data_IF_894914120021
#
_entry.id   IF_894914120021
#
_cell.length_a   1.000
_cell.length_b   1.000
_cell.length_c   1.000
_cell.angle_alpha   90.00
_cell.angle_beta   90.00
_cell.angle_gamma   90.00
#
_symmetry.space_group_name_H-M   'P 1'
#
loop_
_entity.id
_entity.type
_entity.pdbx_description
1 polymer ?
#
# COMPACT_ATOMS: atom_id res chain seq x y z
N UNK A 1 -2.13 17.34 16.11
CA UNK A 1 -2.69 15.70 16.11
C UNK A 1 -3.26 15.42 14.96
N UNK A 2 -3.76 16.15 14.20
CA UNK A 2 -4.90 15.69 13.11
C UNK A 2 -4.30 15.69 11.48
N UNK A 3 -2.91 16.16 11.97
CA UNK A 3 -1.53 15.86 10.46
C UNK A 3 -1.28 14.17 10.44
N UNK A 4 -0.78 14.03 12.06
CA UNK A 4 -0.30 12.13 12.09
C UNK A 4 -1.14 11.48 12.18
N UNK A 5 -2.45 11.58 12.19
CA UNK A 5 -3.76 10.62 11.65
C UNK A 5 -4.12 10.50 10.25
N UNK A 6 -3.75 11.70 9.57
CA UNK A 6 -3.53 11.40 7.81
C UNK A 6 -2.12 10.49 7.10
N UNK A 7 -1.10 11.25 8.10
CA UNK A 7 0.51 9.90 7.88
C UNK A 7 -0.29 8.40 7.75
N UNK A 8 -0.09 8.28 9.24
CA UNK A 8 -0.70 7.02 10.25
C UNK A 8 -2.01 6.56 8.90
N UNK A 9 -2.73 6.84 8.84
CA UNK A 9 -3.63 6.45 8.14
C UNK A 9 -3.44 6.18 6.34
N UNK A 10 -2.86 7.26 5.66
CA UNK A 10 -2.18 6.94 4.00
C UNK A 10 -1.01 5.41 4.30
N UNK A 11 -0.37 5.72 5.30
CA UNK A 11 0.57 4.67 5.93
C UNK A 11 -0.11 2.78 5.47
N UNK A 12 -1.34 3.05 6.71
CA UNK A 12 -1.85 1.63 6.66
C UNK A 12 -2.34 1.71 5.37
N UNK A 13 -3.62 2.63 4.96
CA UNK A 13 -4.03 2.44 3.34
C UNK A 13 -3.11 1.99 2.35
N UNK A 14 -1.99 2.49 2.15
CA UNK A 14 -0.77 2.00 1.17
C UNK A 14 -0.31 1.30 1.37
N UNK A 15 0.08 0.32 2.72
CA UNK A 15 0.42 -1.22 3.19
C UNK A 15 -0.97 -2.17 2.26
N UNK A 16 -2.18 -1.75 3.46
CA UNK A 16 -3.04 -2.84 2.95
C UNK A 16 -3.61 -2.74 1.53
N UNK A 17 -2.90 -1.55 0.59
CA UNK A 17 -3.33 -1.88 -0.78
C UNK A 17 -2.10 -2.87 -1.59
N UNK A 18 -0.91 -2.57 -1.08
CA UNK A 18 0.00 -3.09 -1.83
C UNK A 18 -0.08 -4.55 -1.40
N UNK A 19 -0.52 -5.01 0.08
CA UNK A 19 -0.94 -6.48 0.43
C UNK A 19 -1.87 -6.97 -0.53
N UNK A 20 -2.96 -6.56 -0.22
CA UNK A 20 -4.00 -6.70 -0.90
C UNK A 20 -4.26 -7.29 -2.62
N UNK A 21 -3.48 -6.19 -3.45
CA UNK A 21 -2.70 -6.40 -4.75
C UNK A 21 -2.47 -7.40 -5.14
N UNK A 22 -0.93 -7.75 -3.83
CA UNK A 22 -0.36 -9.22 -4.06
C UNK A 22 -1.28 -10.53 -3.75
N UNK A 23 -1.95 -10.32 -2.94
CA UNK A 23 -3.17 -11.51 -2.60
C UNK A 23 -3.88 -11.67 -4.09
N UNK A 24 -4.59 -10.61 -4.46
CA UNK A 24 -5.57 -10.22 -5.46
C UNK A 24 -5.15 -10.95 -6.82
N UNK A 25 -3.54 -10.86 -7.33
CA UNK A 25 -3.06 -10.85 -8.44
C UNK A 25 -3.24 -12.50 -8.99
N UNK A 26 -2.51 -13.34 -8.16
CA UNK A 26 -2.58 -14.71 -8.49
C UNK A 26 -4.17 -14.94 -8.68
N UNK A 27 -5.07 -14.70 -8.53
CA UNK A 27 -6.45 -14.83 -8.75
C UNK A 27 -6.68 -14.54 -10.06
N UNK A 28 -6.04 -13.26 -10.64
CA UNK A 28 -6.57 -12.61 -11.78
C UNK A 28 -5.86 -13.23 -12.90
N UNK A 29 -4.71 -13.56 -12.43
CA UNK A 29 -3.87 -13.93 -13.43
C UNK A 29 -3.72 -15.86 -13.22
N UNK A 30 -3.65 -16.38 -14.62
CA UNK A 30 -2.96 -17.97 -14.45
C UNK A 30 -1.76 -17.95 -14.22
N UNK A 31 -1.44 -18.04 -12.98
CA UNK A 31 -0.01 -18.42 -12.49
C UNK A 31 0.09 -19.92 -12.26
N UNK A 32 1.15 -20.27 -12.33
CA UNK A 32 1.24 -21.67 -11.91
C UNK A 32 2.11 -21.88 -9.84
N UNK A 33 2.07 -22.62 -9.37
CA UNK A 33 2.25 -22.42 -7.77
C UNK A 33 3.73 -21.77 -7.71
N UNK A 34 4.72 -22.18 -8.64
CA UNK A 34 6.36 -21.77 -8.40
C UNK A 34 5.91 -20.34 -8.70
N UNK A 35 5.33 -19.70 -9.90
CA UNK A 35 5.54 -18.34 -9.78
C UNK A 35 4.35 -17.51 -9.28
N UNK A 36 3.69 -18.05 -8.49
CA UNK A 36 2.44 -17.51 -7.35
C UNK A 36 3.42 -16.85 -6.02
N UNK A 37 4.62 -18.59 -5.86
CA UNK A 37 5.49 -17.85 -4.90
C UNK A 37 6.28 -17.16 -4.97
N UNK A 38 6.54 -17.14 -6.10
CA UNK A 38 7.57 -15.34 -6.19
C UNK A 38 7.47 -14.67 -6.24
N UNK A 39 5.89 -14.32 -6.81
CA UNK A 39 5.13 -12.98 -7.05
C UNK A 39 4.62 -12.88 -5.50
N UNK A 40 4.35 -13.56 -4.77
CA UNK A 40 4.02 -13.45 -3.18
C UNK A 40 5.26 -12.83 -2.62
N UNK A 41 6.99 -13.31 -2.80
CA UNK A 41 8.16 -12.86 -2.31
C UNK A 41 8.32 -11.26 -2.63
N UNK A 42 8.04 -10.97 -4.06
CA UNK A 42 7.73 -10.05 -4.31
C UNK A 42 7.01 -8.85 -3.83
N UNK A 43 5.58 -9.52 -3.82
CA UNK A 43 4.70 -8.19 -3.30
C UNK A 43 4.71 -8.29 -1.65
N UNK A 44 5.44 -8.92 -0.99
CA UNK A 44 5.74 -8.69 0.46
C UNK A 44 6.70 -8.06 0.36
N UNK A 45 7.82 -7.83 -0.51
CA UNK A 45 8.85 -6.80 -0.15
C UNK A 45 8.55 -5.27 -0.86
N UNK A 46 7.16 -5.35 -1.73
CA UNK A 46 6.55 -4.15 -1.82
C UNK A 46 5.51 -3.57 -1.23
N UNK A 47 5.18 -4.31 -0.17
CA UNK A 47 4.75 -3.89 0.81
C UNK A 47 5.07 -2.36 2.01
N UNK A 48 6.17 -2.38 2.33
CA UNK A 48 6.81 -1.49 2.72
C UNK A 48 6.90 -0.10 1.34
N UNK A 49 6.95 -0.22 0.44
CA UNK A 49 7.21 0.99 -0.46
C UNK A 49 5.68 1.81 -0.91
N UNK A 50 4.65 0.79 -0.84
CA UNK A 50 3.18 0.89 -0.60
C UNK A 50 2.88 2.12 0.74
N UNK A 51 3.19 1.32 1.52
CA UNK A 51 3.23 2.23 2.67
C UNK A 51 3.88 3.75 3.05
N UNK A 52 5.12 3.89 2.25
CA UNK A 52 5.56 4.99 2.03
C UNK A 52 5.05 5.75 0.96
N UNK A 53 4.67 5.28 -0.01
CA UNK A 53 3.82 5.93 -0.72
C UNK A 53 2.45 6.84 -0.32
N UNK A 54 1.58 5.59 0.19
CA UNK A 54 0.60 5.89 0.96
C UNK A 54 0.96 7.17 2.21
N UNK A 55 1.42 7.14 2.98
CA UNK A 55 1.85 7.96 4.05
C UNK A 55 2.26 9.47 3.33
N UNK A 56 2.96 9.39 2.10
CA UNK A 56 3.17 10.64 1.26
C UNK A 56 1.71 11.36 0.69
N UNK A 57 0.69 10.39 0.22
CA UNK A 57 -0.77 10.88 -0.10
C UNK A 57 -1.29 11.17 1.05
N UNK A 58 -1.07 10.13 2.25
CA UNK A 58 -1.87 10.77 3.24
C UNK A 58 -1.34 12.68 3.65
N UNK A 59 0.23 12.68 3.35
CA UNK A 59 0.98 13.84 4.34
C UNK A 59 0.09 15.16 3.33
N UNK A 60 -0.04 14.59 1.83
CA UNK A 60 -0.60 15.73 0.88
C UNK A 60 -2.31 16.19 1.08
N UNK A 61 -2.42 15.02 1.35
CA UNK A 61 -4.68 15.68 1.72
C UNK A 61 -4.28 16.16 3.14
N UNK A 62 -3.37 15.77 3.97
CA UNK A 62 -3.83 16.20 5.23
C UNK A 62 -2.92 17.87 5.32
N UNK A 63 -2.35 18.30 4.59
CA UNK A 63 -1.64 19.54 4.15
C UNK A 63 -2.51 20.43 3.54
N UNK A 64 -3.13 19.95 2.32
CA UNK A 64 -4.62 20.74 1.48
C UNK A 64 -5.66 20.82 2.61
N UNK A 65 -6.24 20.11 3.63
CA UNK A 65 -7.13 20.19 4.22
C UNK A 65 -6.72 20.94 5.52
N UNK A 66 -5.67 21.04 5.83
CA UNK A 66 -5.14 22.61 6.61
C UNK A 66 -5.47 24.01 6.65
N UNK A 67 -5.49 24.45 4.84
CA UNK A 67 -5.04 25.47 4.48
C UNK A 67 -6.67 26.21 3.92
N UNK A 68 -7.57 24.98 3.70
CA UNK A 68 -8.86 25.04 3.84
C UNK A 68 -9.77 25.17 5.41
#
# INVERSE_FOLDING_TARGET
MRIVLWLIGGFVLGAALALGFGILLPYLTPVSLREGAYAMNVAFFMIPAGAVLGTVVGLIIGLTRRQR
#
